data_IF_946263356414
#
_entry.id   IF_946263356414
#
_cell.length_a   1.000
_cell.length_b   1.000
_cell.length_c   1.000
_cell.angle_alpha   90.00
_cell.angle_beta   90.00
_cell.angle_gamma   90.00
#
_symmetry.space_group_name_H-M   'P 1'
#
loop_
_entity.id
_entity.type
_entity.pdbx_description
1 polymer ?
#
# COMPACT_ATOMS: atom_id res chain seq x y z
N UNK A 1 31.06 -35.66 -17.10
CA UNK A 1 31.02 -35.50 -15.40
C UNK A 1 29.51 -36.19 -15.00
N UNK A 2 30.07 -36.48 -13.92
CA UNK A 2 28.56 -37.59 -13.45
C UNK A 2 28.39 -36.48 -12.52
N UNK A 3 27.05 -36.14 -11.73
CA UNK A 3 26.73 -35.25 -10.87
C UNK A 3 27.20 -35.36 -9.56
N UNK A 4 28.16 -36.30 -8.97
CA UNK A 4 28.90 -36.66 -7.85
C UNK A 4 30.36 -36.25 -7.82
N UNK A 5 30.88 -35.90 -9.18
CA UNK A 5 32.08 -34.72 -9.10
C UNK A 5 31.83 -33.87 -9.19
N UNK A 6 30.50 -33.47 -9.51
CA UNK A 6 29.97 -31.62 -9.25
C UNK A 6 29.91 -31.36 -8.05
N UNK A 7 30.66 -31.01 -7.24
CA UNK A 7 30.43 -30.39 -5.89
C UNK A 7 29.07 -29.77 -5.81
N UNK A 8 28.01 -30.53 -5.08
CA UNK A 8 26.92 -29.87 -5.23
C UNK A 8 27.02 -28.54 -4.39
N UNK A 9 25.87 -27.53 -5.25
CA UNK A 9 25.41 -26.38 -3.91
C UNK A 9 23.51 -26.92 -3.72
N UNK A 10 23.56 -27.83 -3.09
CA UNK A 10 22.49 -27.78 -1.94
C UNK A 10 22.56 -26.99 -0.72
N UNK A 11 22.58 -25.50 -1.70
CA UNK A 11 22.16 -24.49 -0.65
C UNK A 11 20.87 -23.74 -0.39
N UNK A 12 19.96 -23.35 -0.09
CA UNK A 12 19.29 -22.28 0.18
C UNK A 12 20.24 -20.90 0.41
N UNK A 13 20.35 -20.10 -0.03
CA UNK A 13 20.76 -18.87 0.42
C UNK A 13 19.80 -18.61 1.23
N UNK A 14 19.91 -18.36 3.05
CA UNK A 14 18.73 -17.93 4.16
C UNK A 14 17.94 -16.96 3.63
N UNK A 15 18.77 -15.76 2.53
CA UNK A 15 17.88 -14.34 2.22
C UNK A 15 17.34 -14.43 0.75
N UNK A 16 17.80 -15.55 -0.20
CA UNK A 16 17.74 -15.91 -1.24
C UNK A 16 16.73 -17.30 -1.23
N UNK A 17 15.01 -17.03 -1.21
CA UNK A 17 14.08 -18.37 -1.61
C UNK A 17 14.80 -19.05 -2.92
N UNK A 18 16.04 -20.15 -2.99
CA UNK A 18 16.48 -20.80 -4.02
C UNK A 18 17.01 -21.92 -3.94
N UNK A 19 16.37 -22.84 -4.66
CA UNK A 19 16.46 -24.38 -4.81
C UNK A 19 17.44 -24.32 -6.15
N UNK A 20 18.76 -25.17 -6.18
CA UNK A 20 19.68 -25.37 -7.29
C UNK A 20 19.49 -27.00 -6.96
N UNK A 21 19.49 -26.92 -8.20
CA UNK A 21 19.02 -29.20 -8.80
C UNK A 21 20.38 -29.19 -9.91
N UNK A 22 21.21 -30.28 -9.55
CA UNK A 22 21.85 -30.85 -10.57
C UNK A 22 20.94 -31.31 -11.65
N UNK A 23 21.11 -30.84 -13.02
CA UNK A 23 20.33 -31.84 -14.08
C UNK A 23 21.17 -32.59 -15.16
N UNK A 24 21.13 -33.54 -15.17
CA UNK A 24 21.65 -34.36 -16.45
C UNK A 24 20.65 -34.55 -17.25
N UNK A 25 20.81 -33.81 -18.23
CA UNK A 25 20.13 -33.76 -19.20
C UNK A 25 18.55 -32.91 -19.48
N UNK A 26 18.93 -32.05 -20.61
CA UNK A 26 18.10 -30.87 -21.29
C UNK A 26 17.44 -30.10 -20.36
N UNK A 27 17.35 -28.83 -20.14
CA UNK A 27 16.90 -27.91 -19.53
C UNK A 27 15.40 -27.90 -20.21
N UNK A 28 14.41 -27.84 -19.45
CA UNK A 28 12.91 -27.23 -19.79
C UNK A 28 13.55 -26.25 -20.45
N UNK A 29 12.52 -25.54 -21.48
CA UNK A 29 13.38 -24.52 -22.28
C UNK A 29 12.76 -23.00 -21.29
N UNK A 30 12.15 -23.43 -20.08
CA UNK A 30 11.96 -22.19 -19.29
C UNK A 30 13.09 -21.87 -18.21
N UNK A 31 14.14 -22.66 -18.09
CA UNK A 31 14.55 -22.28 -16.81
C UNK A 31 15.85 -21.63 -17.24
N UNK A 32 16.79 -21.15 -16.43
CA UNK A 32 17.66 -20.34 -16.33
C UNK A 32 18.69 -20.93 -16.11
N UNK A 33 20.14 -21.41 -16.67
CA UNK A 33 21.50 -22.17 -16.54
C UNK A 33 22.43 -21.16 -16.29
N UNK A 34 22.72 -21.66 -14.87
CA UNK A 34 24.02 -20.92 -14.54
C UNK A 34 25.41 -21.89 -14.46
N UNK A 35 26.25 -21.58 -15.89
CA UNK A 35 26.92 -22.51 -16.03
C UNK A 35 28.19 -21.95 -15.20
N UNK A 36 28.55 -22.93 -14.31
CA UNK A 36 30.35 -22.71 -13.51
C UNK A 36 31.46 -22.94 -14.56
N UNK A 37 32.53 -22.39 -14.30
CA UNK A 37 33.91 -22.38 -15.04
C UNK A 37 34.64 -23.60 -15.04
N UNK A 38 33.62 -24.60 -14.04
CA UNK A 38 33.81 -26.14 -14.40
C UNK A 38 32.98 -26.73 -15.50
N UNK A 39 32.56 -26.08 -16.21
CA UNK A 39 31.51 -26.59 -16.89
C UNK A 39 30.01 -27.34 -16.60
N UNK A 40 29.84 -26.90 -15.18
CA UNK A 40 28.84 -27.57 -14.33
C UNK A 40 27.82 -26.60 -14.69
N UNK A 41 26.71 -26.93 -15.09
CA UNK A 41 24.82 -26.27 -15.04
C UNK A 41 24.24 -26.15 -13.49
N UNK A 42 24.18 -25.71 -13.44
CA UNK A 42 23.34 -25.10 -12.11
C UNK A 42 21.65 -24.54 -12.34
N UNK A 43 20.75 -25.16 -12.29
CA UNK A 43 19.42 -24.77 -12.78
C UNK A 43 18.83 -23.51 -11.28
N UNK A 44 18.59 -22.56 -11.89
CA UNK A 44 17.73 -21.81 -10.90
C UNK A 44 16.16 -22.06 -11.45
N UNK A 45 15.17 -22.84 -10.73
CA UNK A 45 14.02 -23.10 -10.58
C UNK A 45 13.32 -21.32 -10.63
N UNK A 46 13.33 -20.47 -11.52
CA UNK A 46 12.83 -19.93 -11.64
C UNK A 46 11.84 -19.06 -12.92
N UNK A 47 10.66 -19.43 -13.27
CA UNK A 47 10.07 -19.46 -14.84
C UNK A 47 10.31 -18.45 -15.01
N UNK A 48 10.57 -17.88 -16.23
CA UNK A 48 11.01 -16.34 -16.94
C UNK A 48 10.72 -15.06 -16.35
N UNK A 49 9.23 -15.19 -16.30
CA UNK A 49 8.84 -13.51 -15.83
C UNK A 49 9.97 -13.45 -14.26
N UNK A 50 9.64 -14.49 -13.54
CA UNK A 50 10.55 -14.25 -12.18
C UNK A 50 12.53 -13.74 -12.79
N UNK A 51 12.47 -14.37 -13.60
CA UNK A 51 13.81 -13.74 -13.87
C UNK A 51 14.17 -12.67 -14.73
N UNK A 52 13.01 -12.32 -15.39
CA UNK A 52 12.94 -10.71 -15.69
C UNK A 52 12.72 -9.53 -14.51
N UNK A 53 11.49 -10.17 -14.11
CA UNK A 53 11.04 -9.44 -12.38
C UNK A 53 12.29 -8.88 -11.62
N UNK A 54 13.02 -10.05 -11.20
CA UNK A 54 14.42 -9.66 -10.65
C UNK A 54 15.22 -8.88 -10.81
N UNK A 55 15.88 -8.78 -12.66
CA UNK A 55 17.06 -8.30 -13.09
C UNK A 55 16.50 -7.02 -13.32
N UNK A 56 15.25 -6.47 -13.18
CA UNK A 56 14.68 -5.34 -13.49
C UNK A 56 14.01 -4.58 -12.12
N UNK A 57 13.62 -5.44 -11.46
CA UNK A 57 12.85 -4.86 -10.18
C UNK A 57 13.89 -4.01 -9.42
N UNK A 58 14.93 -3.50 -8.84
CA UNK A 58 15.35 -2.85 -8.70
C UNK A 58 15.34 -1.17 -9.31
N UNK A 59 15.52 -1.24 -11.00
CA UNK A 59 15.46 -0.02 -11.17
C UNK A 59 13.96 -0.40 -11.38
N UNK A 60 12.76 -0.55 -11.55
CA UNK A 60 11.50 -0.56 -11.58
C UNK A 60 10.80 0.18 -10.30
N UNK A 61 11.51 -0.36 -9.20
CA UNK A 61 10.57 0.08 -7.88
C UNK A 61 11.62 1.26 -7.21
N UNK A 62 13.02 1.65 -7.80
CA UNK A 62 13.31 2.23 -7.47
C UNK A 62 13.53 4.09 -8.46
N UNK A 63 14.21 3.45 -9.70
CA UNK A 63 13.80 4.20 -10.30
C UNK A 63 12.90 5.08 -11.29
N UNK A 64 11.46 3.99 -11.08
CA UNK A 64 10.64 4.22 -11.77
C UNK A 64 10.23 3.34 -13.25
N UNK A 65 9.24 4.04 -13.47
CA UNK A 65 8.96 3.27 -15.20
C UNK A 65 9.55 4.18 -16.01
N UNK A 66 9.66 5.51 -15.80
CA UNK A 66 10.07 6.26 -16.77
C UNK A 66 11.68 6.00 -17.45
N UNK A 67 12.51 5.56 -16.71
CA UNK A 67 13.47 4.82 -16.57
C UNK A 67 13.45 3.75 -17.24
N UNK A 68 12.53 2.52 -17.32
CA UNK A 68 12.66 1.39 -17.75
C UNK A 68 12.07 1.77 -19.05
N UNK A 69 11.38 2.64 -19.32
CA UNK A 69 10.93 3.21 -21.08
C UNK A 69 12.14 3.64 -21.52
N UNK A 70 12.82 4.19 -20.84
CA UNK A 70 13.97 5.22 -21.40
C UNK A 70 15.42 3.98 -21.83
N UNK A 71 15.60 2.91 -21.49
CA UNK A 71 16.09 2.04 -21.23
C UNK A 71 15.76 0.96 -22.50
N UNK A 72 14.36 0.45 -22.43
CA UNK A 72 13.73 -0.37 -23.55
C UNK A 72 13.91 0.52 -25.17
N UNK A 73 13.49 1.65 -24.62
CA UNK A 73 13.71 2.64 -26.36
C UNK A 73 15.09 2.87 -26.94
N UNK A 74 15.71 2.61 -26.11
CA UNK A 74 17.47 2.58 -26.00
C UNK A 74 17.53 1.04 -26.89
N UNK A 75 17.17 0.15 -26.05
CA UNK A 75 17.73 -1.15 -26.61
C UNK A 75 16.77 -0.77 -28.04
N UNK A 76 15.82 -0.81 -28.23
CA UNK A 76 14.87 -1.00 -29.91
C UNK A 76 15.90 0.10 -30.68
N UNK A 77 16.12 1.38 -30.44
CA UNK A 77 17.35 2.37 -31.10
C UNK A 77 18.49 1.28 -31.76
N UNK A 78 19.14 0.90 -30.67
CA UNK A 78 19.91 0.33 -31.04
C UNK A 78 20.43 -1.07 -31.49
N UNK A 79 19.02 -1.41 -31.65
CA UNK A 79 18.74 -2.85 -32.19
C UNK A 79 18.50 -2.49 -33.90
N UNK A 80 17.52 -1.45 -34.10
CA UNK A 80 17.30 -1.28 -35.52
C UNK A 80 18.64 -0.33 -35.77
N UNK A 81 19.15 0.12 -34.86
CA UNK A 81 20.59 0.78 -35.92
C UNK A 81 21.70 -0.19 -36.59
N UNK A 82 21.83 -1.10 -35.48
CA UNK A 82 22.35 -2.14 -36.30
C UNK A 82 21.83 -3.17 -37.33
N UNK A 83 20.48 -3.36 -37.57
CA UNK A 83 20.02 -3.74 -38.57
C UNK A 83 20.15 -3.07 -39.80
N UNK A 84 19.98 -1.82 -39.75
CA UNK A 84 20.38 -0.94 -40.59
C UNK A 84 21.81 -0.98 -41.16
N UNK A 85 22.51 -1.09 -40.33
CA UNK A 85 24.05 -1.08 -40.49
C UNK A 85 24.60 -2.38 -41.73
N UNK A 86 23.91 -3.23 -40.66
CA UNK A 86 24.02 -5.10 -41.74
C UNK A 86 23.14 -4.81 -43.12
N UNK A 87 22.55 -4.11 -43.55
CA UNK A 87 21.53 -3.62 -44.32
C UNK A 87 22.36 -3.01 -45.40
N UNK A 88 23.50 -1.71 -44.88
CA UNK A 88 23.90 -0.97 -45.83
C UNK A 88 25.02 -1.25 -46.19
N UNK A 89 26.31 -2.53 -44.69
CA UNK A 89 27.53 -2.95 -45.17
C UNK A 89 27.48 -4.31 -45.38
N UNK A 90 26.46 -4.92 -45.29
CA UNK A 90 26.51 -6.43 -44.96
C UNK A 90 28.03 -7.35 -45.70
N UNK A 91 27.53 -6.56 -47.38
CA UNK A 91 28.24 -7.50 -48.16
C UNK A 91 29.98 -7.18 -48.01
N UNK A 92 30.30 -6.11 -47.28
CA UNK A 92 31.64 -5.65 -46.67
C UNK A 92 32.36 -6.23 -45.83
N UNK A 93 31.40 -7.05 -45.12
CA UNK A 93 31.77 -7.91 -43.76
C UNK A 93 31.94 -9.39 -44.12
N UNK A 94 32.65 -10.21 -43.46
CA UNK A 94 32.42 -11.56 -43.26
C UNK A 94 31.46 -12.72 -42.80
N UNK A 95 31.19 -13.32 -42.70
CA UNK A 95 29.98 -14.33 -42.35
C UNK A 95 29.86 -14.61 -40.68
N UNK A 96 31.16 -14.56 -39.77
CA UNK A 96 31.21 -14.63 -38.60
C UNK A 96 30.78 -13.28 -37.98
N UNK A 97 31.21 -11.84 -38.32
CA UNK A 97 30.69 -10.69 -38.02
C UNK A 97 28.98 -9.83 -38.61
N UNK A 98 28.93 -10.81 -39.77
CA UNK A 98 27.06 -10.79 -39.87
C UNK A 98 26.19 -11.45 -38.73
N UNK A 99 26.74 -12.44 -38.01
CA UNK A 99 26.60 -13.76 -37.41
C UNK A 99 26.19 -12.86 -36.17
N UNK A 100 28.09 -12.25 -35.67
CA UNK A 100 27.51 -11.55 -34.66
C UNK A 100 26.71 -10.32 -34.36
N UNK A 101 26.61 -9.76 -35.38
CA UNK A 101 25.51 -8.11 -35.44
C UNK A 101 23.79 -9.02 -35.43
N UNK A 102 23.71 -9.79 -36.13
CA UNK A 102 21.88 -10.77 -35.96
C UNK A 102 22.10 -11.14 -34.65
N UNK A 103 22.81 -11.54 -33.76
CA UNK A 103 23.08 -11.99 -32.92
C UNK A 103 22.40 -10.96 -31.32
N UNK A 104 23.48 -9.66 -31.43
CA UNK A 104 23.24 -8.53 -30.54
C UNK A 104 22.21 -8.34 -31.60
N UNK A 105 21.32 -8.10 -32.25
CA UNK A 105 20.09 -7.08 -32.90
C UNK A 105 19.04 -8.74 -32.13
N UNK A 106 19.19 -9.51 -32.35
CA UNK A 106 18.14 -10.12 -31.07
C UNK A 106 17.99 -10.48 -30.35
N UNK A 107 19.58 -10.43 -29.38
CA UNK A 107 19.42 -10.55 -27.77
C UNK A 107 19.23 -9.15 -27.55
N UNK A 108 19.17 -7.78 -28.16
CA UNK A 108 18.53 -6.35 -28.12
C UNK A 108 16.96 -6.03 -27.97
N UNK A 109 16.42 -7.06 -29.14
CA UNK A 109 15.10 -7.21 -29.72
C UNK A 109 14.91 -8.37 -27.89
N UNK A 110 15.31 -8.96 -27.41
CA UNK A 110 14.41 -9.89 -26.34
C UNK A 110 14.53 -8.80 -24.90
N UNK A 111 15.84 -7.88 -24.56
CA UNK A 111 15.86 -7.18 -24.12
C UNK A 111 15.04 -6.17 -24.32
N UNK A 112 14.47 -5.23 -24.66
CA UNK A 112 13.44 -4.83 -24.68
C UNK A 112 12.11 -5.17 -24.62
N UNK A 113 11.93 -6.63 -25.01
CA UNK A 113 10.40 -7.47 -24.91
C UNK A 113 10.94 -8.10 -22.97
N UNK A 114 11.83 -7.84 -22.54
CA UNK A 114 12.05 -8.49 -21.00
C UNK A 114 11.73 -7.07 -20.16
N UNK A 115 11.95 -5.96 -20.58
CA UNK A 115 12.10 -4.89 -19.94
C UNK A 115 10.46 -4.45 -19.74
N UNK A 116 9.97 -3.93 -20.92
CA UNK A 116 8.22 -4.29 -20.94
C UNK A 116 7.82 -5.41 -20.29
N UNK A 117 7.88 -6.78 -20.24
CA UNK A 117 7.66 -7.55 -19.14
C UNK A 117 7.73 -7.05 -17.63
N UNK A 118 9.02 -6.60 -17.53
CA UNK A 118 9.75 -6.34 -15.91
C UNK A 118 8.39 -5.11 -15.84
N UNK A 119 8.13 -3.82 -16.62
CA UNK A 119 7.55 -2.60 -15.87
C UNK A 119 6.00 -3.27 -15.55
N UNK A 120 5.34 -4.18 -16.36
CA UNK A 120 3.99 -5.03 -15.91
C UNK A 120 3.97 -5.60 -14.90
N UNK A 121 5.02 -6.62 -14.55
CA UNK A 121 5.45 -7.38 -13.21
C UNK A 121 5.58 -6.54 -11.88
N UNK A 122 6.67 -5.34 -12.42
CA UNK A 122 6.62 -4.69 -11.10
C UNK A 122 5.45 -3.57 -10.78
N UNK A 123 4.56 -3.23 -11.70
CA UNK A 123 3.10 -2.92 -11.39
C UNK A 123 2.14 -3.31 -10.62
N UNK A 124 2.54 -5.23 -11.33
CA UNK A 124 1.66 -5.86 -10.60
C UNK A 124 2.19 -6.27 -8.98
N UNK A 125 3.47 -6.24 -9.09
CA UNK A 125 4.07 -6.43 -7.63
C UNK A 125 3.33 -5.31 -6.52
N UNK A 126 3.51 -4.09 -6.77
CA UNK A 126 3.45 -2.66 -5.99
C UNK A 126 2.17 -2.77 -5.68
N UNK A 127 1.12 -3.33 -6.82
CA UNK A 127 -0.28 -3.08 -6.60
C UNK A 127 -0.94 -4.54 -5.69
N UNK A 128 -0.06 -5.41 -5.61
CA UNK A 128 -0.44 -6.69 -4.32
C UNK A 128 -0.02 -5.88 -3.18
N UNK A 129 1.46 -5.62 -2.99
CA UNK A 129 1.95 -4.79 -1.88
C UNK A 129 1.43 -3.92 -1.28
N UNK A 130 0.98 -3.44 -1.94
CA UNK A 130 0.02 -2.15 -1.37
C UNK A 130 -1.40 -2.12 -0.84
N UNK A 131 -2.30 -3.57 -1.67
CA UNK A 131 -3.45 -4.12 -0.91
C UNK A 131 -2.98 -5.15 -0.02
N UNK A 132 -1.98 -5.73 0.38
CA UNK A 132 -1.73 -6.48 1.29
C UNK A 132 -1.82 -5.34 2.88
N UNK A 133 -0.56 -4.51 2.77
CA UNK A 133 -0.50 -3.32 3.36
C UNK A 133 -1.60 -2.96 3.96
N UNK A 134 -2.65 -2.60 3.07
CA UNK A 134 -3.84 -1.96 2.95
C UNK A 134 -4.83 -3.01 3.83
N UNK A 135 -4.83 -4.16 3.48
CA UNK A 135 -5.77 -5.01 4.45
C UNK A 135 -4.96 -5.19 5.81
N UNK A 136 -3.63 -5.44 5.96
CA UNK A 136 -3.27 -4.99 7.35
C UNK A 136 -3.03 -4.08 7.92
N UNK A 137 -3.51 -2.78 7.32
CA UNK A 137 -3.56 -1.61 7.95
C UNK A 137 -5.15 -1.73 8.51
N UNK A 138 -6.27 -2.06 7.68
CA UNK A 138 -7.69 -2.44 8.31
C UNK A 138 -7.68 -3.02 9.51
N UNK A 139 -7.22 -4.52 9.11
CA UNK A 139 -6.93 -5.80 10.63
C UNK A 139 -6.66 -4.79 11.80
N UNK A 140 -5.82 -3.54 11.29
CA UNK A 140 -4.93 -3.00 12.79
C UNK A 140 -6.12 -2.06 13.88
N UNK A 141 -6.75 -1.34 12.39
CA UNK A 141 -8.03 -0.35 12.81
C UNK A 141 -9.09 -1.36 13.35
N UNK A 142 -9.29 -2.43 12.85
CA UNK A 142 -10.61 -3.94 12.93
C UNK A 142 -9.86 -3.92 14.81
N UNK A 143 -8.75 -3.90 14.79
CA UNK A 143 -8.50 -4.24 16.38
C UNK A 143 -8.61 -3.50 17.41
N UNK A 144 -7.73 -2.11 16.79
CA UNK A 144 -8.26 -0.95 17.57
C UNK A 144 -9.83 -0.33 17.84
N UNK A 145 -10.29 -0.76 17.15
CA UNK A 145 -11.92 -0.28 17.35
C UNK A 145 -12.51 -1.21 18.14
N UNK A 146 -12.27 -2.55 18.16
CA UNK A 146 -12.53 -3.94 19.12
C UNK A 146 -12.29 -3.04 20.40
N UNK A 147 -10.74 -2.77 20.60
CA UNK A 147 -10.35 -2.56 21.97
C UNK A 147 -10.81 -1.30 22.51
N UNK A 148 -11.04 0.05 21.94
CA UNK A 148 -11.43 1.27 22.21
C UNK A 148 -13.25 1.99 22.19
N UNK A 149 -13.80 0.79 21.28
CA UNK A 149 -15.64 0.59 21.46
C UNK A 149 -15.75 -0.91 21.32
N UNK A 150 -15.27 -1.85 21.77
CA UNK A 150 -15.75 -3.27 21.34
C UNK A 150 -17.21 -3.48 22.76
N UNK A 151 -17.69 -2.35 23.79
CA UNK A 151 -18.76 -2.53 24.63
C UNK A 151 -19.59 -1.40 24.23
N UNK A 152 -19.63 -0.70 23.28
CA UNK A 152 -20.38 0.26 22.65
C UNK A 152 -21.56 -0.10 21.62
N UNK A 153 -22.86 0.49 22.14
CA UNK A 153 -24.16 0.64 21.05
C UNK A 153 -23.41 1.26 20.23
N UNK A 154 -24.41 1.42 19.36
CA UNK A 154 -24.86 1.77 17.69
C UNK A 154 -24.73 3.23 17.75
N UNK A 155 -25.78 3.64 19.21
CA UNK A 155 -26.44 4.97 19.37
C UNK A 155 -24.93 5.62 20.00
N UNK A 156 -24.17 4.82 20.48
CA UNK A 156 -23.04 5.37 21.09
C UNK A 156 -22.20 5.88 20.67
N UNK A 157 -22.01 5.12 19.44
CA UNK A 157 -20.96 5.60 18.68
C UNK A 157 -20.81 6.59 17.63
N UNK A 158 -22.57 6.78 17.50
CA UNK A 158 -22.86 7.79 16.42
C UNK A 158 -22.83 9.09 17.53
N UNK A 159 -22.92 8.75 18.78
CA UNK A 159 -23.49 10.48 19.60
C UNK A 159 -21.90 10.57 19.56
N UNK A 160 -21.24 9.52 19.92
CA UNK A 160 -19.49 10.22 20.18
C UNK A 160 -18.99 10.44 18.93
N UNK A 161 -19.31 10.38 17.44
CA UNK A 161 -19.04 10.79 16.34
C UNK A 161 -19.54 12.29 16.30
N UNK A 162 -20.39 12.57 16.61
CA UNK A 162 -21.07 13.69 16.49
C UNK A 162 -20.51 14.52 17.27
N UNK A 163 -20.19 14.69 18.61
CA UNK A 163 -19.39 14.82 19.89
C UNK A 163 -18.31 15.46 18.95
N UNK A 164 -17.12 14.42 18.86
CA UNK A 164 -16.14 14.58 18.26
C UNK A 164 -16.06 15.67 17.05
N UNK A 165 -16.89 15.77 16.14
CA UNK A 165 -16.81 16.86 15.50
C UNK A 165 -16.90 18.21 16.17
N UNK A 166 -18.06 18.05 17.05
CA UNK A 166 -18.78 19.44 17.58
C UNK A 166 -17.18 19.82 18.37
N UNK A 167 -16.44 19.31 18.67
CA UNK A 167 -15.01 19.23 19.50
C UNK A 167 -14.33 20.02 18.24
N UNK A 168 -14.37 19.92 17.25
CA UNK A 168 -13.41 20.59 16.18
C UNK A 168 -14.16 22.03 15.93
N UNK A 169 -15.35 22.54 16.45
CA UNK A 169 -16.09 23.48 15.96
C UNK A 169 -15.25 25.00 16.61
N UNK A 170 -15.52 25.72 16.61
CA UNK A 170 -15.14 27.38 16.80
C UNK A 170 -15.92 27.63 18.69
N UNK A 171 -16.92 27.02 18.14
CA UNK A 171 -17.47 26.76 19.93
C UNK A 171 -16.60 26.69 20.89
N UNK A 172 -16.25 25.08 20.53
CA UNK A 172 -15.28 24.30 21.22
C UNK A 172 -14.16 24.95 21.56
N UNK A 173 -13.46 25.55 20.70
CA UNK A 173 -12.24 26.40 20.69
C UNK A 173 -12.32 27.71 21.62
N UNK A 174 -13.58 27.74 22.12
CA UNK A 174 -14.20 29.45 22.89
C UNK A 174 -14.07 28.52 24.81
N UNK A 175 -14.85 27.63 24.35
CA UNK A 175 -14.97 26.66 25.78
C UNK A 175 -13.71 26.56 26.03
N UNK A 176 -12.74 26.04 25.34
CA UNK A 176 -11.39 25.12 25.81
C UNK A 176 -10.30 26.45 26.33
N UNK A 177 -10.47 27.75 25.40
CA UNK A 177 -9.80 29.02 25.88
C UNK A 177 -10.50 29.87 27.28
N UNK A 178 -11.85 29.55 27.75
CA UNK A 178 -12.23 29.79 28.68
C UNK A 178 -11.72 28.61 30.08
N UNK A 179 -11.37 27.32 30.08
CA UNK A 179 -11.54 26.65 30.60
C UNK A 179 -9.57 26.32 30.78
N UNK A 180 -9.04 26.69 29.86
CA UNK A 180 -6.98 26.60 30.10
C UNK A 180 -6.53 27.73 29.74
N UNK A 181 -7.46 28.76 29.65
CA UNK A 181 -6.80 30.14 29.30
C UNK A 181 -5.80 29.74 27.44
N UNK A 182 -6.28 29.08 27.05
CA UNK A 182 -5.42 28.67 25.82
C UNK A 182 -6.16 27.87 24.36
N UNK A 183 -5.59 28.55 23.84
CA UNK A 183 -6.51 27.91 22.18
C UNK A 183 -5.50 26.43 22.37
N UNK A 184 -7.01 25.45 21.79
CA UNK A 184 -6.65 24.22 21.68
C UNK A 184 -6.03 24.08 19.94
N UNK A 185 -4.48 22.93 19.74
CA UNK A 185 -4.50 23.03 18.91
C UNK A 185 -5.64 21.24 18.91
N UNK A 186 -5.90 21.06 17.12
CA UNK A 186 -6.27 20.44 16.79
C UNK A 186 -5.08 19.39 15.56
N UNK A 187 -5.17 18.34 15.43
CA UNK A 187 -4.16 17.91 14.25
C UNK A 187 -5.51 17.81 13.20
N UNK A 188 -5.07 19.12 12.29
CA UNK A 188 -5.85 19.85 11.04
C UNK A 188 -6.24 18.36 10.42
N UNK A 189 -7.87 18.39 10.13
CA UNK A 189 -8.39 17.00 9.27
C UNK A 189 -8.08 15.65 9.93
N UNK A 190 -8.36 15.29 11.04
CA UNK A 190 -8.59 13.80 11.99
C UNK A 190 -9.46 13.71 11.97
N UNK A 191 -10.52 14.79 12.18
CA UNK A 191 -11.96 14.49 12.49
C UNK A 191 -13.13 14.48 11.51
N UNK A 192 -13.26 13.57 10.25
CA UNK A 192 -13.81 13.00 9.73
C UNK A 192 -15.07 11.88 10.30
N UNK A 193 -15.38 11.68 11.60
CA UNK A 193 -16.44 10.80 11.79
C UNK A 193 -17.69 11.06 11.69
N UNK A 194 -17.93 12.58 11.61
CA UNK A 194 -19.71 13.40 11.53
C UNK A 194 -20.24 13.00 10.39
N UNK A 195 -19.42 13.03 8.79
CA UNK A 195 -19.96 12.48 7.87
C UNK A 195 -20.20 10.76 7.86
N UNK A 196 -19.51 10.07 7.78
CA UNK A 196 -19.56 8.82 8.13
C UNK A 196 -20.84 8.63 9.19
N UNK A 197 -21.32 9.18 10.02
CA UNK A 197 -22.16 8.78 11.04
C UNK A 197 -23.71 9.37 10.56
N UNK A 198 -23.42 10.73 9.52
CA UNK A 198 -24.54 11.14 8.80
C UNK A 198 -25.00 10.27 7.66
N UNK A 199 -23.59 10.07 6.85
CA UNK A 199 -24.13 8.96 5.81
C UNK A 199 -24.34 7.45 6.49
N UNK A 200 -24.11 6.94 7.40
CA UNK A 200 -24.67 5.76 8.42
C UNK A 200 -26.27 5.63 8.49
N UNK A 201 -26.42 7.19 9.05
CA UNK A 201 -28.36 7.01 9.11
C UNK A 201 -28.83 7.56 8.02
N UNK A 202 -28.25 7.79 7.31
CA UNK A 202 -29.18 7.90 5.42
C UNK A 202 -29.40 6.66 4.81
N UNK A 203 -28.16 5.40 5.49
CA UNK A 203 -28.16 4.47 4.60
C UNK A 203 -29.15 3.48 4.48
N UNK A 204 -29.78 3.33 3.55
CA UNK A 204 -30.83 2.28 3.45
C UNK A 204 -30.76 0.92 3.55
N UNK A 205 -29.99 0.39 2.55
CA UNK A 205 -29.61 -0.96 2.57
C UNK A 205 -28.69 -1.33 3.89
N UNK A 206 -28.94 -2.91 4.28
CA UNK A 206 -28.18 -3.44 4.88
C UNK A 206 -26.95 -3.31 4.75
N UNK A 207 -25.99 -3.69 3.54
CA UNK A 207 -25.18 -4.01 2.95
C UNK A 207 -24.13 -2.65 3.26
N UNK A 208 -24.72 -2.12 3.26
CA UNK A 208 -23.96 -0.07 2.49
C UNK A 208 -23.87 0.55 4.36
N UNK A 209 -25.10 -0.26 4.81
CA UNK A 209 -24.99 0.32 6.32
C UNK A 209 -24.18 -0.55 7.42
N UNK A 210 -23.46 -1.51 7.13
CA UNK A 210 -22.62 -2.59 7.52
C UNK A 210 -21.54 -1.94 7.50
N UNK A 211 -20.88 -1.59 5.89
CA UNK A 211 -19.87 -0.60 5.69
C UNK A 211 -19.44 0.12 6.34
N UNK A 212 -20.62 1.20 6.27
CA UNK A 212 -20.28 2.60 6.93
C UNK A 212 -20.15 2.91 8.70
N UNK A 213 -20.92 1.65 9.19
CA UNK A 213 -20.44 1.19 10.59
C UNK A 213 -19.18 1.15 10.69
N UNK A 214 -18.76 -0.09 9.79
CA UNK A 214 -17.27 -0.49 10.14
C UNK A 214 -16.27 0.94 9.86
N UNK A 215 -16.72 1.39 8.70
CA UNK A 215 -15.47 2.56 8.64
C UNK A 215 -15.80 3.78 9.79
N UNK A 216 -16.92 3.89 10.32
CA UNK A 216 -17.21 5.19 11.09
C UNK A 216 -16.61 4.53 12.65
N UNK A 217 -15.92 2.81 13.11
CA UNK A 217 -16.32 2.28 14.10
C UNK A 217 -14.61 2.57 14.05
N UNK A 218 -13.64 2.23 12.73
CA UNK A 218 -12.17 2.67 12.56
C UNK A 218 -11.87 3.99 13.09
N UNK A 219 -12.30 4.83 12.20
CA UNK A 219 -12.31 6.27 12.11
C UNK A 219 -12.35 7.15 13.12
N UNK A 220 -13.79 6.52 14.63
CA UNK A 220 -13.74 7.25 15.30
C UNK A 220 -13.00 6.46 16.50
N UNK A 221 -12.39 5.31 16.27
CA UNK A 221 -11.22 4.28 17.33
C UNK A 221 -9.61 5.53 17.04
N UNK A 222 -9.65 5.32 15.68
CA UNK A 222 -8.20 6.11 15.45
C UNK A 222 -8.47 7.59 15.67
N UNK A 223 -9.37 8.44 15.59
CA UNK A 223 -9.32 9.46 16.43
C UNK A 223 -9.28 9.69 17.76
N UNK A 224 -10.59 8.50 18.73
CA UNK A 224 -10.04 8.90 20.30
C UNK A 224 -8.85 7.98 21.09
N UNK A 225 -8.03 6.88 20.04
CA UNK A 225 -6.72 6.90 20.42
C UNK A 225 -5.20 8.19 20.14
N UNK A 226 -5.42 9.17 19.07
CA UNK A 226 -5.31 10.22 19.02
C UNK A 226 -5.59 11.37 20.43
N UNK A 227 -6.56 11.13 20.84
CA UNK A 227 -6.51 12.21 21.72
C UNK A 227 -5.77 10.96 23.24
N UNK A 228 -5.60 10.37 23.17
CA UNK A 228 -4.81 9.51 24.10
C UNK A 228 -3.53 9.91 24.11
N UNK A 229 -3.21 9.77 23.03
CA UNK A 229 -1.50 10.19 23.15
C UNK A 229 -1.10 11.80 23.62
N UNK A 230 0.03 11.61 24.31
CA UNK A 230 0.66 13.03 24.70
C UNK A 230 1.20 13.53 23.07
N UNK A 231 0.68 14.56 22.97
CA UNK A 231 1.22 15.23 21.77
C UNK A 231 1.95 16.43 22.08
N UNK A 232 1.98 16.95 23.48
CA UNK A 232 2.55 18.14 24.11
C UNK A 232 1.38 18.78 24.50
N UNK A 233 1.78 20.23 24.99
CA UNK A 233 0.81 20.87 25.97
C UNK A 233 0.21 21.60 25.41
N UNK A 234 0.09 21.81 24.11
CA UNK A 234 -0.89 22.77 23.34
C UNK A 234 -2.28 22.04 22.76
N UNK A 235 -2.03 20.65 22.62
CA UNK A 235 -2.95 19.69 21.86
C UNK A 235 -4.00 19.37 22.53
N UNK A 236 -5.32 19.14 22.32
CA UNK A 236 -6.52 18.03 22.92
C UNK A 236 -6.36 17.30 23.46
N UNK A 237 -6.52 16.72 24.95
CA UNK A 237 -6.55 15.73 25.40
C UNK A 237 -7.74 14.80 25.40
N UNK A 238 -8.03 13.81 25.82
CA UNK A 238 -8.96 12.52 25.75
C UNK A 238 -9.76 13.22 26.96
N UNK A 239 -9.50 13.66 28.17
CA UNK A 239 -9.89 14.56 29.31
C UNK A 239 -10.68 15.68 28.94
N UNK A 240 -10.22 16.34 27.93
CA UNK A 240 -11.11 18.03 27.63
C UNK A 240 -12.12 17.61 26.61
N UNK A 241 -11.92 16.30 25.81
CA UNK A 241 -12.97 15.90 25.10
C UNK A 241 -13.93 15.35 26.01
N UNK A 242 -13.67 14.02 26.89
CA UNK A 242 -14.91 13.89 27.83
C UNK A 242 -15.59 14.94 28.32
N UNK A 243 -14.57 15.94 28.93
CA UNK A 243 -15.29 16.97 29.40
C UNK A 243 -16.30 17.93 28.64
N UNK A 244 -15.97 18.62 27.14
CA UNK A 244 -16.91 18.68 26.35
C UNK A 244 -17.84 18.01 26.08
N UNK A 245 -18.01 16.62 25.95
CA UNK A 245 -18.97 15.07 26.16
C UNK A 245 -20.22 15.84 26.77
N UNK A 246 -19.35 15.58 28.07
CA UNK A 246 -20.00 16.11 29.12
C UNK A 246 -21.36 17.17 29.34
N UNK A 247 -20.53 18.53 28.92
CA UNK A 247 -20.83 20.08 28.69
C UNK A 247 -22.15 19.61 27.73
N UNK A 248 -22.00 18.82 26.67
CA UNK A 248 -23.28 18.87 25.05
C UNK A 248 -24.08 18.07 25.91
N UNK A 249 -24.04 17.18 26.86
CA UNK A 249 -25.32 16.19 27.35
C UNK A 249 -26.01 16.80 27.95
N UNK A 250 -25.26 17.75 28.98
CA UNK A 250 -26.10 18.74 30.28
C UNK A 250 -26.79 19.84 29.56
N UNK A 251 -26.57 20.49 28.46
CA UNK A 251 -26.99 21.06 27.91
C UNK A 251 -27.99 20.34 27.15
N UNK A 252 -28.31 19.52 26.73
CA UNK A 252 -29.17 18.78 25.89
C UNK A 252 -30.27 18.21 26.85
N UNK A 253 -30.41 18.04 28.07
CA UNK A 253 -30.78 17.77 29.20
C UNK A 253 -31.69 18.91 29.90
N UNK A 254 -30.78 20.20 30.00
CA UNK A 254 -31.23 21.27 30.21
C UNK A 254 -32.40 21.74 29.59
N UNK A 255 -32.17 21.38 27.53
CA UNK A 255 -33.04 21.66 26.92
C UNK A 255 -34.25 21.46 26.54
N UNK A 256 -34.24 20.15 27.33
CA UNK A 256 -35.23 19.38 27.48
C UNK A 256 -36.41 19.50 28.20
N UNK A 257 -35.47 19.33 29.50
CA UNK A 257 -36.17 20.38 31.18
C UNK A 257 -36.98 21.36 30.66
N UNK A 258 -36.73 22.37 30.15
CA UNK A 258 -37.41 23.33 29.83
C UNK A 258 -38.54 23.19 28.67
N UNK A 259 -38.09 22.43 27.68
CA UNK A 259 -39.50 22.61 26.92
C UNK A 259 -40.79 21.14 27.37
N UNK A 260 -40.39 20.25 28.47
CA UNK A 260 -41.29 19.88 29.31
C UNK A 260 -41.90 20.67 30.06
N UNK A 261 -41.94 21.74 31.11
CA UNK A 261 -42.14 22.78 31.93
C UNK A 261 -43.23 23.68 30.43
N UNK A 262 -42.57 24.38 29.55
CA UNK A 262 -43.41 25.05 28.79
C UNK A 262 -44.17 24.25 28.27
N UNK A 263 -44.56 22.91 27.86
CA UNK A 263 -45.50 22.06 27.24
C UNK A 263 -46.78 22.07 28.28
N UNK A 264 -46.05 21.95 29.89
CA UNK A 264 -46.97 21.31 30.07
C UNK A 264 -47.49 23.17 31.19
N UNK A 265 -47.17 24.14 30.78
CA UNK A 265 -47.83 25.16 31.10
C UNK A 265 -48.78 25.58 30.19
N UNK A 266 -48.71 24.94 29.10
CA UNK A 266 -49.65 25.56 28.02
C UNK A 266 -50.76 24.27 27.86
N UNK A 267 -51.29 23.26 28.87
CA UNK A 267 -52.20 22.48 28.81
C UNK A 267 -53.06 22.80 30.12
#
# INVERSE_FOLDING_TARGET
MDCDTCQHFQGGVQHSRFEFRCAKGHPPESDVVLIRFNGCADFLIAGRDQVIFRRHKGIALLEGDATLKKRQTQATRTANGLAVALADFGDLMDSDQTDAINTAVKTLRRLSTDIERAAALAKAYKAREDASRETERQRRDDELAAVVLGGWSEEQIVECAVHLAAFDSPAAQEWHVALRGRRMLLDGGVWSPNDLARQFKLAVTASRRAELFAELRRDLARSLETLNRPQGPLYATRADFDAYRQLLRDQAAAKASVAALISTASR
#
